data_IF_699619630696
#
_entry.id   IF_699619630696
#
_cell.length_a   1.000
_cell.length_b   1.000
_cell.length_c   1.000
_cell.angle_alpha   90.00
_cell.angle_beta   90.00
_cell.angle_gamma   90.00
#
_symmetry.space_group_name_H-M   'P 1'
#
loop_
_entity.id
_entity.type
_entity.pdbx_description
1 polymer ?
#
# COMPACT_ATOMS: atom_id res chain seq x y z
N UNK A 1 51.03 -25.16 -68.47
CA UNK A 1 50.15 -26.43 -68.34
C UNK A 1 50.57 -26.36 -66.34
N UNK A 2 49.95 -26.67 -65.50
CA UNK A 2 48.54 -26.68 -65.75
C UNK A 2 48.02 -25.37 -64.61
N UNK A 3 46.79 -24.83 -64.88
CA UNK A 3 45.36 -24.26 -63.89
C UNK A 3 44.92 -25.36 -63.18
N UNK A 4 43.95 -25.17 -62.11
CA UNK A 4 43.61 -23.77 -61.50
C UNK A 4 43.45 -24.11 -60.23
N UNK A 5 43.23 -23.39 -58.99
CA UNK A 5 41.52 -23.72 -57.91
C UNK A 5 41.22 -22.54 -57.52
N UNK A 6 40.02 -22.04 -57.81
CA UNK A 6 39.27 -21.12 -57.13
C UNK A 6 38.85 -21.09 -56.00
N UNK A 7 38.83 -20.76 -55.34
CA UNK A 7 37.60 -20.72 -53.87
C UNK A 7 37.06 -20.05 -53.44
N UNK A 8 35.56 -19.85 -54.16
CA UNK A 8 34.56 -19.02 -53.83
C UNK A 8 34.19 -19.20 -52.62
N UNK A 9 34.09 -18.16 -51.50
CA UNK A 9 33.61 -17.92 -50.24
C UNK A 9 32.11 -16.77 -50.53
N UNK A 10 30.63 -17.13 -50.67
CA UNK A 10 29.85 -17.07 -50.48
C UNK A 10 29.18 -15.76 -49.64
N UNK A 11 29.05 -14.40 -50.40
CA UNK A 11 28.36 -13.27 -49.61
C UNK A 11 26.91 -13.61 -49.38
N UNK A 12 27.21 -13.98 -48.21
CA UNK A 12 25.63 -14.23 -47.19
C UNK A 12 24.82 -12.90 -47.01
N UNK A 13 24.02 -12.84 -47.37
CA UNK A 13 22.79 -12.38 -47.52
C UNK A 13 22.36 -12.18 -45.94
N UNK A 14 22.04 -10.53 -45.89
CA UNK A 14 21.22 -9.90 -44.78
C UNK A 14 20.93 -8.67 -44.70
N UNK A 15 20.32 -8.47 -45.87
CA UNK A 15 19.36 -7.37 -46.03
C UNK A 15 17.79 -6.84 -45.56
N UNK A 16 17.60 -6.08 -44.50
CA UNK A 16 16.34 -5.27 -44.43
C UNK A 16 15.78 -6.22 -43.71
N UNK A 17 15.44 -5.38 -42.01
CA UNK A 17 14.26 -5.64 -41.40
C UNK A 17 14.66 -4.41 -40.59
N UNK A 18 14.84 -2.82 -41.06
CA UNK A 18 14.52 -1.85 -39.84
C UNK A 18 13.61 -1.21 -40.55
N UNK A 19 12.22 -1.15 -40.56
CA UNK A 19 10.59 -0.23 -40.34
C UNK A 19 9.45 -0.37 -40.30
N UNK A 20 9.11 -0.57 -38.73
CA UNK A 20 7.87 -0.26 -38.24
C UNK A 20 7.95 -0.49 -37.00
N UNK A 21 8.90 0.48 -35.69
CA UNK A 21 8.48 0.84 -34.72
C UNK A 21 7.56 2.15 -35.15
N UNK A 22 6.25 1.80 -35.00
CA UNK A 22 4.95 2.88 -35.05
C UNK A 22 5.40 3.47 -33.03
N UNK A 23 5.43 4.18 -32.90
CA UNK A 23 4.91 5.13 -32.18
C UNK A 23 3.91 5.12 -31.68
N UNK A 24 2.88 4.31 -30.97
CA UNK A 24 1.73 4.58 -30.65
C UNK A 24 1.58 5.42 -29.43
N UNK A 25 0.86 6.73 -29.67
CA UNK A 25 1.06 7.03 -28.46
C UNK A 25 0.33 6.92 -26.93
N UNK A 26 1.46 6.54 -26.32
CA UNK A 26 0.85 5.92 -25.06
C UNK A 26 -0.17 7.18 -24.55
N UNK A 27 -1.47 6.28 -24.56
CA UNK A 27 -2.90 6.60 -23.98
C UNK A 27 -2.52 6.90 -22.63
N UNK A 28 -1.67 8.49 -21.80
CA UNK A 28 -2.30 8.23 -20.54
C UNK A 28 -3.48 8.44 -20.13
N UNK A 29 -3.89 7.41 -19.88
CA UNK A 29 -4.84 7.14 -18.95
C UNK A 29 -4.79 8.39 -17.78
N UNK A 30 -5.52 9.53 -17.94
CA UNK A 30 -5.40 10.21 -17.16
C UNK A 30 -5.71 9.84 -15.81
N UNK A 31 -4.63 10.24 -14.61
CA UNK A 31 -5.37 9.60 -13.18
C UNK A 31 -6.96 10.39 -12.86
N UNK A 32 -7.49 9.20 -12.64
CA UNK A 32 -8.87 8.92 -12.34
C UNK A 32 -9.09 10.38 -11.07
N UNK A 33 -9.85 11.55 -11.73
CA UNK A 33 -9.67 12.68 -10.66
C UNK A 33 -10.47 12.18 -9.63
N UNK A 34 -10.16 12.05 -8.82
CA UNK A 34 -10.68 11.94 -7.17
C UNK A 34 -12.16 12.13 -7.38
N UNK A 35 -13.19 10.84 -7.12
CA UNK A 35 -14.92 11.46 -7.50
C UNK A 35 -15.14 12.33 -6.72
N UNK A 36 -16.31 13.42 -7.14
CA UNK A 36 -16.62 14.34 -6.13
C UNK A 36 -16.75 13.84 -5.02
N UNK A 37 -16.57 14.72 -3.91
CA UNK A 37 -16.73 14.36 -2.48
C UNK A 37 -18.59 14.40 -2.11
N UNK A 38 -19.22 14.80 -3.24
CA UNK A 38 -20.38 14.84 -3.23
C UNK A 38 -21.30 13.68 -3.49
N UNK A 39 -20.53 12.25 -3.73
CA UNK A 39 -21.07 11.25 -4.62
C UNK A 39 -20.08 9.86 -3.65
N UNK A 40 -20.05 10.37 -2.61
CA UNK A 40 -19.57 8.76 -1.92
C UNK A 40 -20.43 7.85 -1.72
N UNK A 41 -19.79 6.56 -2.35
CA UNK A 41 -20.73 5.21 -2.57
C UNK A 41 -21.39 5.24 -0.81
N UNK A 42 -22.89 4.49 -0.63
CA UNK A 42 -22.98 4.39 0.62
C UNK A 42 -23.17 2.67 0.86
N UNK A 43 -22.52 2.72 2.39
CA UNK A 43 -21.51 1.40 2.70
C UNK A 43 -23.47 0.90 3.26
N UNK A 44 -23.58 -0.39 4.13
CA UNK A 44 -24.29 -0.84 5.16
C UNK A 44 -24.06 -1.34 6.05
N UNK A 45 -24.45 -0.22 7.56
CA UNK A 45 -23.70 -0.52 8.91
C UNK A 45 -24.37 -1.13 9.73
N UNK A 46 -23.74 -2.38 10.26
CA UNK A 46 -25.07 -2.74 11.56
C UNK A 46 -23.79 -2.30 12.52
N UNK A 47 -24.74 -3.15 14.02
CA UNK A 47 -23.70 -3.49 15.28
C UNK A 47 -22.97 -4.43 14.98
N UNK A 48 -21.28 -3.96 15.43
CA UNK A 48 -20.48 -5.03 14.58
C UNK A 48 -20.34 -6.40 15.16
N UNK A 49 -19.45 -7.01 13.87
CA UNK A 49 -19.44 -9.05 13.79
C UNK A 49 -18.42 -8.80 13.32
N UNK A 50 -17.32 -8.52 13.90
CA UNK A 50 -15.56 -9.00 13.75
C UNK A 50 -15.39 -9.99 13.32
N UNK A 51 -14.92 -10.46 12.01
CA UNK A 51 -14.47 -11.08 11.62
C UNK A 51 -13.04 -11.41 11.64
N UNK A 52 -12.69 -12.33 12.34
CA UNK A 52 -10.97 -12.46 13.01
C UNK A 52 -10.49 -14.08 12.48
N UNK A 53 -9.49 -14.17 11.40
CA UNK A 53 -9.04 -15.38 10.78
C UNK A 53 -7.42 -15.45 11.43
N UNK A 54 -7.37 -16.52 12.90
CA UNK A 54 -5.64 -16.18 13.52
C UNK A 54 -5.35 -17.18 12.61
N UNK A 55 -5.66 -18.10 11.53
CA UNK A 55 -5.16 -19.17 10.33
C UNK A 55 -5.08 -19.15 9.45
N UNK A 56 -4.72 -19.52 8.43
CA UNK A 56 -5.23 -19.57 7.04
C UNK A 56 -6.30 -20.95 6.35
N UNK A 57 -6.04 -21.76 7.54
CA UNK A 57 -6.99 -22.99 7.90
C UNK A 57 -8.56 -22.38 8.24
N UNK A 58 -8.84 -21.21 8.91
CA UNK A 58 -9.78 -20.82 9.41
C UNK A 58 -10.45 -19.61 8.07
N UNK A 59 -9.58 -19.31 7.16
CA UNK A 59 -9.65 -18.09 6.10
C UNK A 59 -10.93 -18.37 5.54
N UNK A 60 -10.96 -19.98 4.63
CA UNK A 60 -12.51 -19.90 4.29
C UNK A 60 -13.90 -19.87 5.21
N UNK A 61 -14.07 -20.45 5.97
CA UNK A 61 -15.00 -20.06 7.30
C UNK A 61 -15.04 -18.85 7.64
N UNK A 62 -14.32 -17.91 8.07
CA UNK A 62 -14.33 -16.32 8.40
C UNK A 62 -15.16 -15.58 6.90
N UNK A 63 -14.33 -16.21 5.70
CA UNK A 63 -14.80 -15.31 4.23
C UNK A 63 -16.28 -15.77 4.11
N UNK A 64 -16.91 -17.17 4.42
CA UNK A 64 -17.96 -17.52 4.17
C UNK A 64 -18.79 -17.12 5.21
N UNK A 65 -18.54 -16.54 6.34
CA UNK A 65 -19.30 -16.14 7.63
C UNK A 65 -19.70 -14.61 7.53
N UNK A 66 -18.32 -13.78 6.90
CA UNK A 66 -18.41 -12.34 6.88
C UNK A 66 -19.49 -12.27 5.56
N UNK A 67 -19.29 -13.00 4.44
CA UNK A 67 -20.57 -13.09 3.08
C UNK A 67 -21.61 -13.56 3.76
N UNK A 68 -21.86 -14.27 4.65
CA UNK A 68 -23.55 -14.44 5.03
C UNK A 68 -24.16 -13.22 5.25
N UNK A 69 -23.17 -12.89 6.38
CA UNK A 69 -23.24 -11.73 7.26
C UNK A 69 -23.64 -10.34 5.86
N UNK A 70 -22.95 -10.25 5.56
CA UNK A 70 -23.36 -9.27 4.61
C UNK A 70 -24.73 -9.36 3.42
N UNK A 71 -24.80 -10.59 2.99
CA UNK A 71 -25.72 -10.91 2.17
C UNK A 71 -27.46 -10.60 3.16
N UNK A 72 -27.19 -10.72 4.34
CA UNK A 72 -28.14 -10.47 5.22
C UNK A 72 -29.00 -9.35 5.44
N UNK A 73 -27.57 -8.51 5.63
CA UNK A 73 -27.49 -7.02 5.51
C UNK A 73 -27.89 -6.46 4.66
N UNK A 74 -27.58 -6.45 3.31
CA UNK A 74 -27.93 -6.57 2.19
C UNK A 74 -29.40 -7.09 1.72
N UNK A 75 -30.25 -8.22 1.83
CA UNK A 75 -31.43 -8.73 1.60
C UNK A 75 -32.65 -8.10 2.94
N UNK A 76 -32.17 -6.81 3.26
CA UNK A 76 -33.11 -6.79 4.47
C UNK A 76 -33.13 -7.93 6.01
N UNK A 77 -32.84 -8.49 6.07
CA UNK A 77 -33.01 -9.52 6.78
C UNK A 77 -32.65 -9.10 8.67
N UNK A 78 -31.83 -8.15 8.38
CA UNK A 78 -31.09 -7.62 9.36
C UNK A 78 -31.61 -6.18 9.51
N UNK A 79 -31.72 -5.28 10.46
CA UNK A 79 -32.02 -3.93 10.39
C UNK A 79 -30.48 -3.18 10.49
N UNK A 80 -30.14 -2.55 9.29
CA UNK A 80 -29.09 -1.78 9.12
C UNK A 80 -29.29 -0.40 8.44
N UNK A 81 -27.92 0.40 8.92
CA UNK A 81 -28.18 1.77 8.59
C UNK A 81 -27.38 1.93 7.09
N UNK A 82 -27.69 2.53 5.81
CA UNK A 82 -26.90 3.24 5.31
C UNK A 82 -26.23 4.41 5.88
N UNK A 83 -24.82 4.04 5.35
CA UNK A 83 -23.80 5.33 5.81
C UNK A 83 -22.89 5.48 4.52
N UNK A 84 -22.59 7.03 4.42
CA UNK A 84 -22.05 7.58 3.48
C UNK A 84 -20.31 7.05 3.86
N UNK A 85 -19.76 6.38 2.95
CA UNK A 85 -17.94 5.99 2.94
C UNK A 85 -17.02 7.14 3.98
N UNK A 86 -17.60 8.27 4.11
CA UNK A 86 -16.95 9.23 4.06
C UNK A 86 -16.70 9.11 6.08
N UNK A 87 -17.95 8.49 6.28
CA UNK A 87 -17.89 8.64 8.02
C UNK A 87 -17.37 6.93 8.38
N UNK A 88 -16.33 6.23 7.38
CA UNK A 88 -15.55 5.29 7.45
C UNK A 88 -14.58 5.67 7.11
N UNK A 89 -13.35 6.43 7.75
CA UNK A 89 -12.26 7.29 7.10
C UNK A 89 -11.18 6.30 6.62
N UNK A 90 -10.99 5.05 7.22
CA UNK A 90 -9.78 3.83 6.40
C UNK A 90 -10.43 3.71 5.08
N UNK A 91 -11.69 3.54 4.77
CA UNK A 91 -12.80 3.27 3.41
C UNK A 91 -11.81 4.18 2.55
N UNK A 92 -12.39 5.44 2.91
CA UNK A 92 -12.34 6.73 2.37
C UNK A 92 -10.77 7.20 2.05
N UNK A 93 -9.94 7.09 2.55
CA UNK A 93 -9.29 7.58 2.90
C UNK A 93 -7.92 7.09 2.72
N UNK A 94 -7.80 5.62 3.03
CA UNK A 94 -6.19 4.97 3.19
C UNK A 94 -6.09 4.37 1.64
N UNK A 95 -5.31 3.98 0.92
CA UNK A 95 -4.85 3.40 -0.30
C UNK A 95 -5.74 2.01 -0.75
N UNK A 96 -5.60 1.36 0.37
CA UNK A 96 -6.57 0.51 0.29
C UNK A 96 -7.93 0.14 0.36
N UNK A 97 -8.38 1.15 1.40
CA UNK A 97 -9.86 1.49 1.23
C UNK A 97 -10.45 1.74 0.05
N UNK A 98 -9.03 3.03 -0.59
CA UNK A 98 -9.82 3.87 -1.81
C UNK A 98 -10.01 2.20 -2.69
N UNK A 99 -8.93 1.74 -2.78
CA UNK A 99 -9.10 0.50 -3.86
C UNK A 99 -10.28 -0.47 -3.67
N UNK A 100 -10.93 -0.86 -2.51
CA UNK A 100 -11.99 -1.54 -2.10
C UNK A 100 -13.08 -0.64 -2.61
N UNK A 101 -13.14 0.60 -2.56
CA UNK A 101 -14.89 1.59 -3.13
C UNK A 101 -14.39 1.28 -4.37
N UNK A 102 -13.31 1.44 -5.65
CA UNK A 102 -13.40 1.34 -7.12
C UNK A 102 -13.27 0.12 -7.31
N UNK A 103 -13.47 -1.12 -6.46
CA UNK A 103 -13.91 -2.40 -7.06
C UNK A 103 -15.12 -2.42 -6.71
N UNK A 104 -15.87 -3.08 -7.95
CA UNK A 104 -16.88 -3.41 -8.02
C UNK A 104 -17.72 -4.05 -6.45
N UNK A 105 -18.90 -3.45 -6.06
CA UNK A 105 -19.91 -3.75 -4.85
C UNK A 105 -20.32 -5.05 -4.84
N UNK A 106 -20.14 -5.75 -5.29
CA UNK A 106 -20.10 -7.41 -5.42
C UNK A 106 -18.73 -7.35 -5.43
N UNK A 107 -18.55 -8.66 -4.69
CA UNK A 107 -17.07 -9.51 -4.83
C UNK A 107 -15.97 -8.74 -4.70
N UNK A 108 -16.22 -7.29 -3.11
CA UNK A 108 -15.11 -6.80 -2.57
C UNK A 108 -14.94 -6.65 -1.41
N UNK A 109 -13.43 -7.10 -0.78
CA UNK A 109 -13.44 -7.27 0.64
C UNK A 109 -11.80 -6.02 1.44
N UNK A 110 -12.11 -6.02 2.80
CA UNK A 110 -10.74 -5.46 3.04
C UNK A 110 -10.73 -5.84 4.37
N UNK A 111 -9.18 -6.53 4.14
CA UNK A 111 -9.07 -6.89 5.40
C UNK A 111 -8.04 -6.06 5.96
N UNK A 112 -7.63 -6.51 7.45
CA UNK A 112 -6.43 -5.69 8.49
C UNK A 112 -5.65 -6.87 9.18
N UNK A 113 -4.48 -6.37 9.63
CA UNK A 113 -3.92 -7.04 10.82
C UNK A 113 -4.44 -7.13 12.39
N UNK A 114 -4.92 -7.93 13.13
CA UNK A 114 -5.61 -7.87 14.12
C UNK A 114 -4.58 -8.65 15.47
N UNK A 115 -3.85 -7.77 16.31
CA UNK A 115 -4.49 -6.24 16.48
C UNK A 115 -3.66 -5.28 15.53
N UNK A 116 -4.59 -4.29 15.26
CA UNK A 116 -3.80 -3.54 14.67
C UNK A 116 -2.59 -2.65 15.25
N UNK A 117 -2.51 -2.29 16.47
CA UNK A 117 -1.03 -1.88 16.73
C UNK A 117 0.21 -2.54 16.25
N UNK A 118 0.31 -3.75 17.05
CA UNK A 118 1.19 -4.82 16.24
C UNK A 118 1.42 -5.42 15.37
N UNK A 119 -0.09 -5.82 14.44
CA UNK A 119 0.16 -6.62 13.22
C UNK A 119 -0.50 -5.29 11.49
N UNK A 120 1.08 -5.29 11.33
CA UNK A 120 0.93 -3.74 10.37
C UNK A 120 0.44 -4.71 8.69
N UNK A 121 -1.29 -5.06 8.72
CA UNK A 121 -1.67 -5.39 7.44
C UNK A 121 -2.69 -4.36 7.37
N UNK A 122 -2.76 -4.18 6.00
CA UNK A 122 -3.81 -3.80 5.29
C UNK A 122 -4.04 -4.55 3.42
N UNK A 123 -4.90 -5.25 3.58
CA UNK A 123 -5.48 -5.65 1.86
C UNK A 123 -6.78 -5.77 1.45
N UNK A 124 -6.26 -4.80 0.56
CA UNK A 124 -7.91 -4.90 -0.03
C UNK A 124 -7.95 -6.01 -1.41
N UNK A 125 -8.99 -6.40 -2.02
CA UNK A 125 -9.07 -7.45 -2.93
C UNK A 125 -10.76 -7.27 -3.69
N UNK A 126 -10.34 -7.66 -4.86
CA UNK A 126 -11.31 -7.94 -5.97
C UNK A 126 -11.37 -9.14 -6.10
N UNK A 127 -12.45 -9.55 -6.10
CA UNK A 127 -13.14 -10.97 -6.50
C UNK A 127 -13.01 -10.84 -8.06
N UNK A 128 -12.62 -11.87 -8.53
CA UNK A 128 -12.84 -11.97 -10.28
C UNK A 128 -14.53 -12.32 -10.62
N UNK A 129 -14.94 -12.76 -9.85
CA UNK A 129 -16.68 -13.29 -9.97
C UNK A 129 -17.79 -12.50 -9.43
N UNK A 130 -17.22 -11.85 -8.67
CA UNK A 130 -18.34 -10.70 -7.47
C UNK A 130 -19.07 -11.31 -6.69
N UNK A 131 -17.87 -13.06 -6.27
CA UNK A 131 -18.50 -13.80 -5.22
C UNK A 131 -17.54 -12.94 -3.52
N UNK A 132 -18.57 -12.66 -2.93
CA UNK A 132 -18.04 -12.03 -1.81
C UNK A 132 -17.04 -12.55 -0.58
N UNK A 133 -17.27 -14.16 -0.14
CA UNK A 133 -16.33 -15.05 0.17
C UNK A 133 -15.28 -15.34 -0.92
N UNK A 134 -15.24 -15.41 -1.78
CA UNK A 134 -13.84 -15.48 -2.47
C UNK A 134 -13.03 -14.01 -2.24
N UNK A 135 -13.88 -12.97 -2.35
CA UNK A 135 -13.08 -11.63 -2.26
C UNK A 135 -12.89 -11.54 -0.70
N UNK A 136 -13.50 -12.17 0.02
CA UNK A 136 -13.01 -12.14 1.65
C UNK A 136 -11.60 -12.89 2.21
N UNK A 137 -11.46 -14.02 1.47
CA UNK A 137 -10.17 -15.26 1.18
C UNK A 137 -8.74 -14.28 0.98
N UNK A 138 -9.38 -13.85 -0.49
CA UNK A 138 -8.78 -13.01 -1.54
C UNK A 138 -7.37 -12.69 -0.12
N UNK A 139 -8.90 -11.13 0.30
CA UNK A 139 -8.28 -10.09 1.44
C UNK A 139 -7.68 -10.55 2.76
N UNK A 140 -8.12 -11.68 3.34
CA UNK A 140 -7.26 -12.44 4.31
C UNK A 140 -5.93 -13.03 3.85
N UNK A 141 -5.72 -13.62 2.78
CA UNK A 141 -4.52 -14.51 1.94
C UNK A 141 -3.60 -13.23 1.76
N UNK A 142 -3.75 -12.06 1.44
CA UNK A 142 -3.35 -11.24 1.08
C UNK A 142 -2.76 -10.14 2.49
N UNK A 143 -3.24 -10.30 3.51
CA UNK A 143 -3.03 -9.56 4.74
C UNK A 143 -2.21 -10.26 5.24
N UNK A 144 -2.12 -11.79 5.29
CA UNK A 144 -0.89 -12.67 5.98
C UNK A 144 0.18 -12.59 4.83
N UNK A 145 0.12 -12.29 3.94
CA UNK A 145 1.48 -12.18 3.09
C UNK A 145 2.21 -10.77 3.35
N UNK A 146 1.16 -9.28 3.59
CA UNK A 146 1.95 -8.76 4.62
C UNK A 146 2.58 -9.02 6.16
N UNK A 147 2.05 -9.74 6.67
CA UNK A 147 2.24 -9.89 8.29
C UNK A 147 3.95 -10.97 7.59
N UNK A 148 3.38 -12.05 6.75
CA UNK A 148 4.77 -12.69 6.59
C UNK A 148 5.70 -11.83 6.05
N UNK A 149 5.83 -10.59 5.81
CA UNK A 149 7.02 -10.06 5.21
C UNK A 149 7.38 -8.91 6.45
N UNK A 150 6.59 -8.57 6.90
CA UNK A 150 6.99 -8.38 8.33
C UNK A 150 7.87 -9.07 9.39
N UNK A 151 7.87 -9.98 8.91
CA UNK A 151 7.85 -11.24 10.37
C UNK A 151 6.84 -10.79 11.53
N UNK A 152 6.05 -11.15 11.33
CA UNK A 152 4.43 -11.01 12.40
C UNK A 152 3.38 -12.11 12.07
N UNK A 153 3.96 -13.29 11.53
CA UNK A 153 2.79 -14.24 12.19
C UNK A 153 2.36 -14.83 12.99
N UNK A 154 3.88 -14.71 14.07
CA UNK A 154 3.30 -15.03 15.22
C UNK A 154 2.46 -13.81 15.91
N UNK A 155 1.14 -14.04 16.97
CA UNK A 155 0.45 -13.18 17.51
C UNK A 155 -0.10 -12.68 17.02
N UNK A 156 -0.45 -12.48 15.39
CA UNK A 156 -1.26 -11.68 14.80
C UNK A 156 -1.82 -12.03 13.99
N UNK A 157 -3.47 -12.30 13.84
CA UNK A 157 -4.53 -12.95 12.83
C UNK A 157 -4.42 -11.36 11.70
N UNK A 158 -5.89 -12.49 11.08
CA UNK A 158 -6.27 -10.76 10.02
C UNK A 158 -7.97 -10.64 10.05
N UNK A 159 -8.31 -9.47 10.40
CA UNK A 159 -9.89 -9.51 10.46
C UNK A 159 -10.38 -8.87 9.07
N UNK A 160 -11.39 -9.04 9.31
CA UNK A 160 -11.85 -8.69 7.13
C UNK A 160 -13.29 -7.74 8.36
N UNK A 161 -12.88 -6.22 7.53
CA UNK A 161 -13.34 -5.40 8.49
C UNK A 161 -14.76 -4.84 6.83
N UNK A 162 -14.48 -4.95 5.89
CA UNK A 162 -15.45 -4.46 5.01
C UNK A 162 -15.90 -6.14 3.98
N UNK A 163 -16.95 -6.34 3.52
CA UNK A 163 -17.23 -7.43 2.67
C UNK A 163 -18.74 -6.79 2.11
N UNK A 164 -18.26 -6.78 0.01
CA UNK A 164 -19.33 -6.54 -0.46
C UNK A 164 -19.26 -4.59 -0.46
N UNK A 165 -20.47 -4.38 0.09
CA UNK A 165 -20.69 -2.60 0.60
C UNK A 165 -21.45 -3.03 2.15
N UNK A 166 -21.29 -3.55 2.90
CA UNK A 166 -21.01 -4.13 4.16
C UNK A 166 -19.78 -3.86 5.42
N UNK A 167 -20.16 -2.90 6.07
CA UNK A 167 -19.12 -2.74 6.99
C UNK A 167 -19.61 -3.58 8.64
N UNK A 168 -18.42 -4.81 8.69
CA UNK A 168 -18.53 -5.78 9.60
C UNK A 168 -17.79 -5.37 10.78
N UNK A 169 -16.93 -4.43 11.17
CA UNK A 169 -15.91 -3.88 11.90
C UNK A 169 -16.92 -3.10 12.81
N UNK A 170 -16.18 -2.99 14.00
CA UNK A 170 -16.86 -1.61 15.15
C UNK A 170 -16.08 0.06 14.39
N UNK A 171 -16.43 1.03 14.88
CA UNK A 171 -16.31 2.08 14.07
C UNK A 171 -15.26 2.50 14.25
N UNK A 172 -14.24 1.77 15.30
CA UNK A 172 -13.24 2.67 16.13
C UNK A 172 -11.57 1.57 14.59
N UNK A 173 -12.62 0.59 14.28
CA UNK A 173 -11.65 -0.40 13.05
C UNK A 173 -11.03 0.47 11.63
N UNK A 174 -12.04 1.59 11.70
CA UNK A 174 -11.76 2.27 10.88
C UNK A 174 -11.35 3.46 10.30
N UNK A 175 -10.85 3.77 11.85
CA UNK A 175 -10.22 5.15 12.11
C UNK A 175 -8.91 5.16 10.78
N UNK A 176 -8.61 6.20 10.62
CA UNK A 176 -7.75 6.68 9.80
C UNK A 176 -6.93 8.42 9.71
N UNK A 177 -5.57 8.45 9.77
CA UNK A 177 -4.66 9.52 10.03
C UNK A 177 -4.54 9.54 8.57
N UNK A 178 -5.27 10.95 7.73
CA UNK A 178 -4.49 11.35 6.34
C UNK A 178 -3.21 12.12 6.43
N UNK A 179 -3.10 12.49 8.04
CA UNK A 179 -1.82 13.03 7.48
C UNK A 179 -1.25 12.83 8.84
N UNK A 180 -0.18 12.11 9.22
CA UNK A 180 0.88 11.66 10.44
C UNK A 180 2.08 12.26 10.40
N UNK A 181 2.36 12.48 11.71
CA UNK A 181 3.53 13.09 11.92
C UNK A 181 4.73 12.25 11.25
N UNK A 182 5.81 12.41 11.18
CA UNK A 182 6.95 12.06 10.57
C UNK A 182 8.26 12.58 10.82
N UNK A 183 9.15 11.92 11.01
CA UNK A 183 10.67 12.39 11.53
C UNK A 183 11.32 12.34 11.04
N UNK A 184 12.33 12.79 10.54
CA UNK A 184 13.46 12.59 8.93
C UNK A 184 14.84 13.53 9.60
N UNK A 185 15.33 12.33 9.99
CA UNK A 185 17.10 12.37 10.18
C UNK A 185 18.07 11.56 9.28
N UNK A 186 18.94 12.56 8.45
CA UNK A 186 20.17 12.69 7.69
C UNK A 186 21.18 13.56 8.10
N UNK A 187 22.18 12.91 9.16
CA UNK A 187 23.37 14.08 9.47
C UNK A 187 24.29 14.84 8.38
N UNK A 188 24.33 13.68 7.21
CA UNK A 188 25.08 14.27 6.36
C UNK A 188 24.78 15.00 5.48
N UNK A 189 23.02 15.35 5.15
CA UNK A 189 22.48 16.81 4.74
C UNK A 189 22.14 17.89 5.73
N UNK A 190 22.09 17.37 6.80
CA UNK A 190 21.91 18.43 8.36
C UNK A 190 20.31 18.37 8.47
N UNK A 191 19.86 17.43 8.05
CA UNK A 191 18.64 16.68 8.49
C UNK A 191 18.29 16.67 9.61
N UNK A 192 17.64 17.39 10.63
CA UNK A 192 16.51 16.65 11.55
C UNK A 192 15.29 17.12 11.38
N UNK A 193 14.39 17.28 10.81
CA UNK A 193 13.25 17.43 10.23
C UNK A 193 12.03 16.57 11.08
N UNK A 194 11.04 17.62 11.76
CA UNK A 194 9.32 16.83 11.79
C UNK A 194 8.29 17.29 10.74
N UNK A 195 7.75 16.36 10.10
CA UNK A 195 6.92 16.59 9.17
C UNK A 195 5.65 16.47 9.00
N UNK A 196 4.61 16.80 8.59
CA UNK A 196 3.52 16.08 7.99
C UNK A 196 3.67 14.99 6.19
N UNK A 197 3.32 13.58 6.86
CA UNK A 197 3.33 12.62 5.79
C UNK A 197 1.64 12.66 5.04
N UNK A 198 1.76 12.57 3.77
CA UNK A 198 0.52 12.11 3.30
C UNK A 198 0.73 10.70 2.82
N UNK A 199 -0.51 9.88 2.57
CA UNK A 199 0.05 8.67 1.81
C UNK A 199 -0.81 8.31 0.54
N UNK A 200 -0.48 7.70 -0.64
CA UNK A 200 -0.98 7.77 -1.78
C UNK A 200 -0.80 6.45 -2.84
N UNK A 201 -2.39 5.99 -3.18
CA UNK A 201 -1.42 4.82 -4.24
C UNK A 201 -0.64 5.41 -5.31
N UNK A 202 0.28 4.22 -5.40
CA UNK A 202 0.72 4.32 -7.07
C UNK A 202 0.93 3.43 -7.74
N UNK A 203 1.30 3.05 -8.94
CA UNK A 203 1.18 1.52 -9.55
C UNK A 203 1.89 0.64 -9.37
N UNK A 204 1.40 -0.23 -9.56
CA UNK A 204 1.73 -1.77 -9.77
C UNK A 204 1.76 -2.32 -7.79
N UNK A 205 0.87 -1.53 -7.12
CA UNK A 205 0.59 -1.84 -6.06
C UNK A 205 1.37 -1.04 -4.68
N UNK A 206 2.05 -0.18 -5.49
CA UNK A 206 2.83 0.54 -4.75
C UNK A 206 2.43 1.92 -3.98
N UNK A 207 2.57 2.30 -3.12
CA UNK A 207 2.45 2.91 -2.06
C UNK A 207 3.66 4.38 -2.15
N UNK A 208 3.18 5.76 -2.59
CA UNK A 208 3.49 7.21 -2.13
C UNK A 208 3.63 7.58 -0.87
N UNK A 209 4.39 8.34 -0.11
CA UNK A 209 4.42 8.67 0.73
C UNK A 209 5.22 10.15 0.64
N UNK A 210 4.63 11.20 0.59
CA UNK A 210 5.01 12.87 0.14
C UNK A 210 4.99 13.51 1.45
N UNK A 211 5.76 14.15 1.91
CA UNK A 211 6.30 14.98 3.31
C UNK A 211 6.83 16.17 2.90
N UNK A 212 6.05 17.19 3.54
CA UNK A 212 6.04 18.33 3.13
C UNK A 212 6.53 18.74 4.86
N UNK A 213 7.36 19.56 4.69
CA UNK A 213 7.69 21.09 5.36
C UNK A 213 6.69 22.55 4.88
N UNK A 214 6.38 23.23 5.15
CA UNK A 214 5.26 24.42 5.13
C UNK A 214 6.43 25.55 4.46
N UNK A 215 6.59 26.16 3.15
CA UNK A 215 6.09 25.67 2.06
C UNK A 215 6.90 24.64 0.76
N UNK A 216 6.46 23.42 0.52
CA UNK A 216 6.87 22.72 -0.63
C UNK A 216 7.25 21.41 -0.32
N UNK A 217 7.04 20.23 -1.04
CA UNK A 217 7.52 18.99 -1.08
C UNK A 217 9.03 18.34 -0.53
N UNK A 218 9.40 18.15 0.37
CA UNK A 218 10.86 17.90 0.80
C UNK A 218 11.30 16.90 0.07
N UNK A 219 10.63 15.22 0.38
CA UNK A 219 10.85 14.13 0.30
C UNK A 219 9.42 13.81 0.00
N UNK A 220 10.12 12.97 -1.59
CA UNK A 220 8.81 12.05 -1.92
C UNK A 220 9.49 10.38 -1.20
N UNK A 221 8.92 9.11 -1.16
CA UNK A 221 9.27 8.04 -0.95
C UNK A 221 8.08 7.30 -1.95
N UNK A 222 8.76 6.44 -2.42
CA UNK A 222 7.99 5.16 -3.31
C UNK A 222 8.04 3.88 -2.58
N UNK A 223 7.32 3.30 -2.29
CA UNK A 223 7.34 2.02 -1.17
C UNK A 223 6.61 0.68 -2.23
N UNK A 224 7.52 -0.16 -2.84
CA UNK A 224 6.91 -0.61 -3.30
C UNK A 224 6.10 -2.39 -2.77
N UNK A 225 5.94 -3.07 -3.44
CA UNK A 225 5.06 -4.34 -2.22
C UNK A 225 5.84 -4.92 -1.46
N UNK A 226 7.09 -5.00 -1.80
CA UNK A 226 8.26 -6.18 -1.36
C UNK A 226 9.27 -5.37 -0.18
N UNK A 227 8.74 -4.00 -0.13
CA UNK A 227 9.11 -3.29 1.28
C UNK A 227 10.55 -2.71 0.53
N UNK A 228 11.17 -2.63 -0.99
CA UNK A 228 11.90 -1.90 -1.15
C UNK A 228 11.35 -0.44 -1.82
N UNK A 229 12.17 0.66 -1.19
CA UNK A 229 12.11 1.77 -0.79
C UNK A 229 13.32 2.68 -1.83
N UNK A 230 12.33 3.99 -2.66
CA UNK A 230 13.22 4.84 -3.58
C UNK A 230 12.21 6.14 -3.04
N UNK A 231 13.56 7.27 -3.19
CA UNK A 231 13.13 8.54 -2.60
C UNK A 231 13.87 9.61 -3.32
N UNK A 232 13.15 10.86 -3.00
CA UNK A 232 14.05 11.79 -3.96
C UNK A 232 13.55 12.73 -2.53
N UNK A 233 14.81 13.36 -2.34
CA UNK A 233 14.72 14.34 -1.89
C UNK A 233 15.41 15.85 -2.08
N UNK A 234 14.28 17.32 -2.22
CA UNK A 234 15.13 18.31 -2.62
C UNK A 234 15.72 19.15 -2.14
N UNK A 235 17.10 18.98 -2.42
CA UNK A 235 17.83 20.14 -1.70
C UNK A 235 18.42 21.16 -2.28
N UNK A 236 19.07 22.39 -1.60
CA UNK A 236 19.61 23.16 -2.46
C UNK A 236 20.66 23.04 -4.13
N UNK A 237 21.15 21.94 -3.64
CA UNK A 237 21.96 21.48 -4.86
C UNK A 237 20.79 20.57 -6.08
N UNK A 238 19.65 20.35 -6.29
CA UNK A 238 18.53 20.16 -6.68
C UNK A 238 18.14 18.47 -5.89
N UNK A 239 17.72 17.52 -6.96
CA UNK A 239 17.17 16.15 -6.10
C UNK A 239 18.21 15.89 -5.96
N UNK A 240 17.95 14.88 -4.47
CA UNK A 240 18.81 13.61 -4.73
C UNK A 240 18.19 12.24 -4.62
N UNK A 241 18.26 11.45 -5.34
CA UNK A 241 18.27 9.91 -5.37
C UNK A 241 18.39 9.10 -4.03
N UNK A 242 17.48 8.35 -3.48
CA UNK A 242 17.99 7.18 -2.40
C UNK A 242 17.48 6.03 -2.40
N UNK A 243 17.85 5.09 -2.53
CA UNK A 243 17.08 3.60 -2.48
C UNK A 243 17.42 3.49 -0.61
N UNK A 244 16.88 2.15 -0.57
CA UNK A 244 16.79 1.64 0.40
C UNK A 244 15.40 0.77 1.01
N UNK A 245 14.77 0.43 2.12
CA UNK A 245 14.13 -0.54 2.74
C UNK A 245 12.93 0.15 3.77
N UNK A 246 12.26 -0.09 4.24
CA UNK A 246 10.94 -0.04 4.76
C UNK A 246 10.58 -1.15 5.43
N UNK A 247 10.35 -0.53 7.05
CA UNK A 247 9.94 -1.99 8.05
C UNK A 247 8.87 -1.26 8.51
N UNK A 248 7.43 -2.07 8.39
CA UNK A 248 6.23 -1.78 8.72
C UNK A 248 6.35 -2.09 10.37
N UNK A 249 5.78 -1.30 11.56
CA UNK A 249 5.62 -1.58 12.98
C UNK A 249 4.59 -1.54 13.29
N UNK A 250 3.84 -1.50 12.55
CA UNK A 250 1.84 -2.00 12.85
C UNK A 250 1.35 -0.77 12.48
N UNK A 251 -0.31 -1.23 12.64
CA UNK A 251 -1.23 0.03 12.16
C UNK A 251 -1.09 1.30 13.74
N UNK A 252 -1.60 2.53 13.08
CA UNK A 252 -1.94 3.73 14.53
C UNK A 252 -2.93 4.17 13.85
N UNK A 253 -4.22 4.45 13.94
CA UNK A 253 -5.40 5.18 13.61
C UNK A 253 -5.36 4.57 12.12
N UNK A 254 -5.43 3.43 11.53
CA UNK A 254 -5.83 2.90 10.37
C UNK A 254 -4.37 3.20 9.75
N UNK A 255 -3.16 3.85 9.97
CA UNK A 255 -2.04 4.02 8.91
C UNK A 255 -0.64 3.13 9.48
N UNK A 256 0.26 2.77 8.54
CA UNK A 256 1.07 1.83 9.02
C UNK A 256 2.14 2.91 10.02
N UNK A 257 2.30 2.67 11.01
CA UNK A 257 3.33 3.10 11.77
C UNK A 257 5.07 2.48 10.87
N UNK A 258 6.09 3.45 10.50
CA UNK A 258 6.83 2.67 9.95
C UNK A 258 8.01 3.19 10.18
N UNK A 259 8.97 2.66 9.65
CA UNK A 259 10.56 3.58 9.82
C UNK A 259 11.43 3.25 8.15
N UNK A 260 11.57 3.68 7.90
CA UNK A 260 12.35 3.85 6.08
C UNK A 260 14.17 4.14 6.63
N UNK A 261 15.08 3.26 6.02
CA UNK A 261 16.41 3.41 5.70
C UNK A 261 16.70 3.98 4.71
N UNK A 262 16.90 4.69 3.77
CA UNK A 262 17.65 5.39 2.77
C UNK A 262 18.86 5.58 2.80
N UNK A 263 19.45 5.06 1.57
CA UNK A 263 20.87 5.81 1.32
C UNK A 263 21.33 6.40 -0.26
N UNK A 264 22.25 7.38 0.08
CA UNK A 264 22.30 8.11 -1.51
C UNK A 264 23.17 7.09 -2.21
N UNK A 265 23.74 7.37 -3.31
CA UNK A 265 24.89 6.64 -4.26
C UNK A 265 26.28 6.68 -3.44
N UNK A 266 26.35 7.57 -2.15
CA UNK A 266 27.66 7.70 -1.28
C UNK A 266 27.27 7.27 -0.16
N UNK A 267 26.29 5.95 -0.42
CA UNK A 267 26.17 5.25 0.96
C UNK A 267 25.95 6.25 1.94
N UNK A 268 25.45 7.47 1.92
CA UNK A 268 25.13 8.50 3.47
C UNK A 268 23.73 8.36 3.76
N UNK A 269 23.52 8.09 4.96
CA UNK A 269 21.74 7.12 5.43
C UNK A 269 21.34 8.15 5.78
N UNK A 270 19.73 7.99 5.15
CA UNK A 270 18.76 9.15 5.98
C UNK A 270 17.88 8.08 6.08
N UNK A 271 16.86 8.67 7.62
CA UNK A 271 16.36 7.70 8.29
C UNK A 271 14.84 8.49 8.34
N UNK A 272 14.05 7.77 7.94
CA UNK A 272 12.33 8.31 7.72
C UNK A 272 11.50 7.61 9.09
N UNK A 273 10.99 8.42 10.19
CA UNK A 273 10.06 7.37 11.20
C UNK A 273 8.47 8.12 10.52
N UNK A 274 7.43 7.34 9.89
CA UNK A 274 6.38 7.87 10.11
C UNK A 274 5.55 7.44 10.94
N UNK A 275 3.92 7.73 10.93
CA UNK A 275 2.63 7.00 11.13
C UNK A 275 3.24 6.97 13.04
N UNK A 276 3.60 7.25 13.57
CA UNK A 276 3.72 6.84 15.12
C UNK A 276 3.60 8.21 15.76
N UNK A 277 3.37 8.16 17.27
CA UNK A 277 3.04 8.93 18.07
C UNK A 277 3.96 9.79 18.07
N UNK A 278 3.85 11.37 18.58
CA UNK A 278 5.20 12.09 18.52
C UNK A 278 6.37 12.05 19.32
N UNK A 279 6.27 11.29 20.44
CA UNK A 279 7.22 11.35 21.32
C UNK A 279 8.05 9.75 20.78
N UNK A 280 7.12 8.61 20.43
CA UNK A 280 8.04 7.71 19.71
C UNK A 280 8.80 7.83 18.15
N UNK A 281 8.16 8.71 17.41
CA UNK A 281 8.69 9.21 16.40
C UNK A 281 10.22 9.60 16.65
N UNK A 282 10.33 10.33 17.59
CA UNK A 282 12.05 10.38 17.59
C UNK A 282 13.05 9.44 18.27
N UNK A 283 12.29 8.43 19.43
CA UNK A 283 13.29 7.50 19.73
C UNK A 283 13.37 6.41 18.35
N UNK A 284 12.63 6.01 17.67
CA UNK A 284 12.46 5.04 17.09
C UNK A 284 13.47 6.08 15.90
N UNK A 285 12.96 6.88 15.31
CA UNK A 285 14.17 7.57 14.16
C UNK A 285 15.74 7.55 14.54
N UNK A 286 15.74 8.06 16.10
CA UNK A 286 17.39 7.87 16.53
C UNK A 286 17.92 6.87 16.80
N UNK A 287 17.46 5.92 17.25
CA UNK A 287 17.77 4.19 17.27
C UNK A 287 18.41 3.62 16.18
N UNK A 288 17.40 3.90 15.06
CA UNK A 288 17.26 3.19 13.81
C UNK A 288 18.37 4.10 12.53
N UNK A 289 18.62 5.47 12.95
CA UNK A 289 20.05 6.13 12.73
C UNK A 289 21.38 5.46 13.26
N UNK A 290 21.24 5.41 14.69
CA UNK A 290 22.57 4.76 15.22
C UNK A 290 22.97 3.41 15.05
N UNK A 291 22.17 2.58 14.71
CA UNK A 291 21.79 1.08 13.86
C UNK A 291 22.81 1.52 12.13
N UNK A 292 22.16 2.50 11.26
CA UNK A 292 22.55 2.08 10.50
C UNK A 292 23.99 3.42 10.09
N UNK A 293 24.32 3.85 10.99
CA UNK A 293 25.77 4.28 11.08
C UNK A 293 26.70 3.70 11.49
N UNK A 294 26.33 2.31 12.08
CA UNK A 294 26.75 1.33 12.53
C UNK A 294 27.60 0.29 11.30
N UNK A 295 27.19 0.37 10.15
CA UNK A 295 27.28 -0.46 8.62
C UNK A 295 27.78 0.07 7.72
#
# INVERSE_FOLDING_TARGET
MPAPVTGRIAASLLAAALAAWGCAPARTTAPHAAADPADAPLLIARAPALFVSDGPEHDGNIAQAAAAHAHALRSGARRARKTDARHAPLIFGAPEGRAFLTAPAAGRALAIGAPPPSCPARAASAGASGDDAQAGMAALAACRAQLRRAGREDGCGCALIAVGDALTAPPDAYAYAPGAGARVLGPAWGLALTLASREEPAAGGARRLTFHPAPGERLRVLIRPDDTAEAELRGPDGPTRLTGSRRALGLERGRFAEVLTLRDPRGRPLVVAAGLAPPALETVAAATLRRALRR
#
